data_IF_159997445099
#
_entry.id   IF_159997445099
#
_cell.length_a   1.000
_cell.length_b   1.000
_cell.length_c   1.000
_cell.angle_alpha   90.00
_cell.angle_beta   90.00
_cell.angle_gamma   90.00
#
_symmetry.space_group_name_H-M   'P 1'
#
loop_
_entity.id
_entity.type
_entity.pdbx_description
1 polymer ?
#
# COMPACT_ATOMS: atom_id res chain seq x y z
N UNK A 1 2.52 13.37 7.65
CA UNK A 1 2.84 11.98 8.21
C UNK A 1 3.22 12.18 9.04
N UNK A 2 3.05 11.26 9.92
CA UNK A 2 2.92 11.07 11.85
C UNK A 2 3.33 10.08 12.11
N UNK A 3 4.73 10.09 13.11
CA UNK A 3 5.35 8.98 13.71
C UNK A 3 4.13 8.65 14.85
N UNK A 4 3.63 7.30 15.03
CA UNK A 4 3.29 6.66 16.31
C UNK A 4 4.06 5.97 16.79
N UNK A 5 3.18 6.50 18.34
CA UNK A 5 4.60 5.79 19.72
C UNK A 5 4.01 5.85 20.75
N UNK A 6 4.01 4.69 21.67
CA UNK A 6 3.57 4.79 22.94
C UNK A 6 2.19 4.09 22.59
N UNK A 7 1.37 5.18 23.51
CA UNK A 7 -0.31 4.92 23.34
C UNK A 7 -0.73 4.94 22.61
N UNK A 8 -0.20 5.98 21.43
CA UNK A 8 -0.53 6.27 20.08
C UNK A 8 -0.41 5.11 19.11
N UNK A 9 0.04 3.99 19.25
CA UNK A 9 0.23 2.60 18.27
C UNK A 9 -1.40 2.08 18.22
N UNK A 10 -1.67 1.89 17.30
CA UNK A 10 -2.86 0.64 16.75
C UNK A 10 -2.97 -0.79 17.22
N UNK A 11 -1.61 -0.70 18.45
CA UNK A 11 -1.54 -1.72 19.30
C UNK A 11 -2.55 -2.09 20.10
N UNK A 12 -2.15 -0.78 21.03
CA UNK A 12 -2.96 -0.48 21.98
C UNK A 12 -4.08 -0.44 22.14
N UNK A 13 -5.03 -1.04 23.48
CA UNK A 13 -6.07 -1.07 23.25
C UNK A 13 -6.85 0.54 23.94
N UNK A 14 -6.15 1.64 24.19
CA UNK A 14 -6.73 2.76 24.57
C UNK A 14 -6.33 3.48 23.25
N UNK A 15 -5.91 3.18 22.14
CA UNK A 15 -5.66 4.05 21.15
C UNK A 15 -7.14 4.31 20.37
N UNK A 16 -7.03 5.28 19.20
CA UNK A 16 -8.02 5.36 18.40
C UNK A 16 -7.93 5.81 17.37
N UNK A 17 -7.56 4.63 16.38
CA UNK A 17 -7.32 4.35 14.84
C UNK A 17 -8.38 5.01 14.54
N UNK A 18 -9.62 5.41 14.63
CA UNK A 18 -10.97 6.24 13.52
C UNK A 18 -10.69 7.21 13.89
N UNK A 19 -10.40 8.14 15.01
CA UNK A 19 -9.79 9.24 14.85
C UNK A 19 -8.50 9.83 14.22
N UNK A 20 -7.42 9.19 14.31
CA UNK A 20 -6.43 8.92 13.38
C UNK A 20 -6.48 8.85 12.06
N UNK A 21 -7.62 7.94 11.40
CA UNK A 21 -7.66 8.47 10.46
C UNK A 21 -8.72 9.41 10.04
N UNK A 22 -9.88 9.80 10.63
CA UNK A 22 -10.15 10.76 10.16
C UNK A 22 -9.30 12.38 10.27
N UNK A 23 -8.52 12.01 11.16
CA UNK A 23 -7.30 13.11 11.02
C UNK A 23 -6.44 13.00 10.05
N UNK A 24 -6.31 12.29 9.80
CA UNK A 24 -5.83 12.27 7.99
C UNK A 24 -6.34 12.14 6.86
N UNK A 25 -7.76 11.87 7.00
CA UNK A 25 -8.92 12.40 5.90
C UNK A 25 -8.54 13.66 5.52
N UNK A 26 -8.76 14.74 7.06
CA UNK A 26 -8.81 15.99 6.98
C UNK A 26 -7.63 16.47 6.52
N UNK A 27 -6.53 15.94 6.65
CA UNK A 27 -5.14 16.42 5.94
C UNK A 27 -4.98 16.56 4.84
N UNK A 28 -5.58 15.46 4.38
CA UNK A 28 -5.49 15.30 2.63
C UNK A 28 -6.29 16.07 1.64
N UNK A 29 -7.55 16.38 2.58
CA UNK A 29 -9.05 17.32 1.61
C UNK A 29 -8.59 18.55 1.93
N UNK A 30 -7.48 18.78 3.51
CA UNK A 30 -7.19 20.55 3.12
C UNK A 30 -6.14 21.23 1.86
N UNK A 31 -5.53 19.81 1.94
CA UNK A 31 -3.95 20.06 0.91
C UNK A 31 -4.90 19.56 -0.51
N UNK A 32 -5.01 18.78 -0.96
CA UNK A 32 -5.66 18.32 -2.62
C UNK A 32 -7.04 18.93 -2.56
N UNK A 33 -7.53 18.90 -1.97
CA UNK A 33 -9.52 19.14 -1.55
C UNK A 33 -9.99 18.36 -2.60
N UNK A 34 -9.94 16.39 -2.12
CA UNK A 34 -9.97 15.80 -2.67
C UNK A 34 -10.16 14.72 -1.64
N UNK A 35 -11.11 13.85 -1.59
CA UNK A 35 -11.15 12.90 -0.15
C UNK A 35 -10.41 11.55 -0.66
N UNK A 36 -9.34 11.24 0.30
CA UNK A 36 -8.73 9.80 -0.22
C UNK A 36 -9.49 8.69 -0.49
N UNK A 37 -9.43 7.75 -1.19
CA UNK A 37 -10.64 6.37 -1.92
C UNK A 37 -9.46 5.39 -1.11
N UNK A 38 -8.28 5.40 -1.15
CA UNK A 38 -7.47 4.62 -1.17
C UNK A 38 -6.84 4.38 0.95
N UNK A 39 -6.79 3.08 1.57
CA UNK A 39 -6.21 2.62 2.62
C UNK A 39 -5.40 1.12 2.18
N UNK A 40 -4.13 1.76 2.49
CA UNK A 40 -3.38 0.70 2.85
C UNK A 40 -3.35 0.14 4.18
N UNK A 41 -2.99 -1.23 4.33
CA UNK A 41 -2.61 -1.56 5.49
C UNK A 41 -2.00 -2.86 5.56
N UNK A 42 -0.61 -2.86 5.93
CA UNK A 42 0.47 -4.12 5.91
C UNK A 42 -0.68 -5.17 6.84
N UNK A 43 -0.36 -5.87 6.88
CA UNK A 43 -1.16 -7.63 7.33
C UNK A 43 -1.02 -7.44 8.81
N UNK A 44 0.38 -6.61 9.66
CA UNK A 44 0.78 -6.71 10.91
C UNK A 44 -0.41 -5.53 11.53
N UNK A 45 -0.13 -4.26 10.66
CA UNK A 45 -1.68 -3.52 11.12
C UNK A 45 -3.04 -4.11 11.24
N UNK A 46 -3.30 -4.68 10.17
CA UNK A 46 -4.69 -5.09 9.58
C UNK A 46 -5.08 -6.10 10.49
N UNK A 47 -3.89 -6.51 11.32
CA UNK A 47 -4.20 -7.77 12.27
C UNK A 47 -4.76 -7.54 13.96
N UNK A 48 -4.21 -6.37 13.96
CA UNK A 48 -4.40 -5.65 15.18
C UNK A 48 -5.67 -4.76 15.23
N UNK A 49 -5.71 -3.81 13.83
CA UNK A 49 -6.80 -3.13 13.91
C UNK A 49 -8.03 -4.41 13.86
N UNK A 50 -7.97 -5.29 13.29
CA UNK A 50 -8.91 -5.80 13.38
C UNK A 50 -9.81 -6.66 15.07
N UNK A 51 -8.78 -6.69 15.96
CA UNK A 51 -8.77 -6.97 17.48
C UNK A 51 -9.13 -5.75 18.51
N UNK A 52 -8.81 -5.04 18.07
CA UNK A 52 -9.14 -3.15 18.26
C UNK A 52 -10.76 -2.88 18.90
N UNK A 53 -10.54 -3.08 20.31
CA UNK A 53 -11.82 -2.54 20.60
C UNK A 53 -12.45 -1.66 20.45
N UNK A 54 -11.78 -0.40 20.18
CA UNK A 54 -12.81 0.92 19.30
C UNK A 54 -13.37 0.08 17.90
N UNK A 55 -12.53 -0.57 17.50
CA UNK A 55 -13.05 -0.75 15.55
C UNK A 55 -14.31 -2.51 16.20
N UNK A 56 -14.15 -3.10 17.01
CA UNK A 56 -14.69 -4.33 17.14
C UNK A 56 -16.08 -3.57 17.87
N UNK A 57 -16.60 -2.62 18.48
CA UNK A 57 -17.36 -1.88 19.35
C UNK A 57 -18.35 -1.23 18.26
N UNK A 58 -17.70 -0.63 17.08
CA UNK A 58 -18.30 0.04 15.98
C UNK A 58 -19.06 -1.20 15.04
N UNK A 59 -18.20 -2.26 14.72
CA UNK A 59 -18.50 -3.38 14.33
C UNK A 59 -19.69 -4.21 14.77
N UNK A 60 -19.76 -3.70 16.17
CA UNK A 60 -21.08 -4.89 17.09
C UNK A 60 -22.64 -4.16 16.14
N UNK A 61 -22.45 -2.88 15.71
CA UNK A 61 -23.69 -2.47 15.36
C UNK A 61 -23.92 -2.79 14.03
N UNK A 62 -22.84 -2.76 13.15
CA UNK A 62 -23.22 -3.29 11.75
C UNK A 62 -23.01 -4.96 11.22
N UNK A 63 -24.09 -5.30 10.49
CA UNK A 63 -24.65 -6.09 10.11
C UNK A 63 -23.70 -7.45 9.60
N UNK A 64 -22.00 -6.62 9.45
CA UNK A 64 -20.97 -7.61 9.22
C UNK A 64 -19.65 -7.98 10.58
N UNK A 65 -20.35 -8.95 11.09
CA UNK A 65 -19.77 -9.61 12.54
C UNK A 65 -18.20 -10.13 11.97
N UNK A 66 -17.78 -10.28 11.01
CA UNK A 66 -16.50 -10.32 10.30
C UNK A 66 -15.74 -9.17 9.77
N UNK A 67 -14.77 -8.32 11.08
CA UNK A 67 -14.06 -7.60 10.28
C UNK A 67 -13.12 -7.97 9.25
N UNK A 68 -13.57 -7.70 8.14
CA UNK A 68 -13.06 -7.54 6.62
C UNK A 68 -12.51 -6.28 6.27
N UNK A 69 -11.38 -6.78 5.26
CA UNK A 69 -11.33 -4.96 4.71
C UNK A 69 -12.05 -4.24 4.11
N UNK A 70 -13.46 -5.08 3.52
CA UNK A 70 -14.80 -4.10 2.99
C UNK A 70 -15.33 -3.83 4.38
N UNK A 71 -15.45 -4.52 5.49
CA UNK A 71 -16.19 -3.99 6.47
C UNK A 71 -15.66 -3.19 6.90
N UNK A 72 -14.06 -2.82 6.94
CA UNK A 72 -13.54 -1.63 7.32
C UNK A 72 -13.44 -0.66 6.50
N UNK A 73 -13.70 -1.22 4.98
CA UNK A 73 -13.63 0.49 3.86
C UNK A 73 -15.05 0.85 4.29
N UNK A 74 -16.15 0.14 4.73
CA UNK A 74 -17.05 0.65 4.72
C UNK A 74 -17.47 1.44 6.41
N UNK A 75 -16.31 1.34 7.70
CA UNK A 75 -16.58 1.86 8.42
C UNK A 75 -15.61 3.33 8.31
N UNK A 76 -14.86 2.98 7.54
CA UNK A 76 -13.63 4.28 7.24
C UNK A 76 -14.14 5.00 6.24
N UNK A 77 -15.01 4.88 5.86
CA UNK A 77 -15.55 5.27 4.70
C UNK A 77 -15.17 5.65 3.39
N UNK A 78 -13.96 4.61 3.40
CA UNK A 78 -13.29 4.61 2.01
C UNK A 78 -13.58 3.90 0.81
N UNK A 79 -13.23 4.08 -0.81
CA UNK A 79 -13.44 3.16 -1.83
C UNK A 79 -13.27 1.47 -1.35
N UNK A 80 -11.53 1.49 -0.91
CA UNK A 80 -11.26 0.45 -0.86
C UNK A 80 -9.95 0.29 0.37
N UNK A 81 -10.10 -0.92 0.77
CA UNK A 81 -8.68 -1.50 1.69
C UNK A 81 -8.01 -2.19 1.54
N UNK A 82 -6.87 -2.32 1.00
CA UNK A 82 -6.04 -2.62 0.66
C UNK A 82 -4.80 -3.00 1.38
N UNK A 83 -4.94 -4.61 1.78
CA UNK A 83 -3.80 -5.40 2.46
C UNK A 83 -2.67 -5.99 2.60
N UNK A 84 -1.59 -5.50 2.35
CA UNK A 84 -0.02 -5.99 1.44
C UNK A 84 -0.06 -7.27 2.32
N UNK A 85 0.53 -8.30 1.54
CA UNK A 85 0.82 -9.60 2.11
C UNK A 85 2.14 -9.63 1.56
N UNK A 86 2.89 -8.80 0.90
CA UNK A 86 4.43 -9.42 0.14
C UNK A 86 5.51 -9.42 1.73
N UNK A 87 6.24 -10.54 1.07
CA UNK A 87 7.55 -11.04 2.29
C UNK A 87 8.79 -11.08 1.26
N UNK A 88 10.06 -10.21 2.24
CA UNK A 88 11.26 -10.44 1.17
C UNK A 88 11.95 -11.16 1.93
N UNK A 89 12.68 -11.90 1.61
CA UNK A 89 14.08 -12.29 2.23
C UNK A 89 15.35 -11.55 1.93
N UNK A 90 15.43 -11.17 3.90
CA UNK A 90 16.41 -10.37 4.11
C UNK A 90 18.18 -11.22 4.10
N UNK A 91 17.86 -12.31 4.21
CA UNK A 91 19.28 -12.97 4.44
C UNK A 91 20.18 -12.57 3.26
N UNK A 92 21.23 -13.19 3.16
CA UNK A 92 22.13 -13.38 2.06
C UNK A 92 22.63 -14.76 1.37
N UNK A 93 22.46 -14.58 0.16
CA UNK A 93 22.30 -15.99 -0.55
C UNK A 93 23.57 -17.14 -0.13
N UNK A 94 22.36 -18.22 0.70
CA UNK A 94 23.20 -19.27 1.16
C UNK A 94 23.44 -19.40 2.97
N UNK A 95 22.46 -18.61 3.69
CA UNK A 95 22.33 -18.10 4.47
C UNK A 95 20.66 -18.73 4.93
N UNK A 96 20.71 -19.06 6.15
CA UNK A 96 18.83 -19.20 7.07
C UNK A 96 18.22 -18.02 6.29
N UNK A 97 16.97 -18.62 5.87
CA UNK A 97 16.34 -17.24 4.87
C UNK A 97 15.47 -16.38 6.24
N UNK A 98 15.61 -15.30 6.18
CA UNK A 98 15.04 -14.33 7.15
C UNK A 98 14.02 -13.44 6.58
N UNK A 99 12.57 -14.09 6.50
CA UNK A 99 11.29 -13.33 5.76
C UNK A 99 11.37 -11.99 6.58
N UNK A 100 10.82 -11.02 5.84
CA UNK A 100 10.47 -9.88 6.33
C UNK A 100 9.37 -8.88 5.44
N UNK A 101 8.64 -7.97 6.45
CA UNK A 101 7.01 -7.91 5.02
C UNK A 101 7.75 -6.41 4.41
N UNK A 102 7.34 -6.37 3.43
CA UNK A 102 7.81 -5.15 2.46
C UNK A 102 7.60 -4.13 2.61
N UNK A 103 6.54 -3.92 3.58
CA UNK A 103 5.46 -2.96 3.57
C UNK A 103 5.76 -1.93 5.49
N UNK A 104 6.49 -3.45 5.90
CA UNK A 104 6.34 -2.86 7.60
C UNK A 104 5.28 -2.48 8.37
N UNK A 105 5.59 -2.06 9.26
CA UNK A 105 4.57 -1.25 10.39
C UNK A 105 3.55 -0.21 9.11
N UNK A 106 3.74 0.18 8.81
CA UNK A 106 3.41 1.69 8.19
C UNK A 106 1.93 1.54 7.75
N UNK A 107 0.89 2.68 8.18
CA UNK A 107 0.02 2.58 6.97
C UNK A 107 -0.03 3.81 6.20
N UNK A 108 -0.80 3.88 5.81
CA UNK A 108 -0.68 4.51 4.14
C UNK A 108 -2.40 5.45 4.25
N UNK A 109 -2.87 6.56 3.79
CA UNK A 109 -4.08 6.72 3.43
C UNK A 109 -3.89 7.55 2.13
N UNK A 110 -4.51 7.09 0.89
CA UNK A 110 -3.69 8.18 -0.16
C UNK A 110 -5.03 8.01 -1.21
N UNK A 111 -4.95 9.20 -2.30
CA UNK A 111 -6.46 9.22 -2.71
C UNK A 111 -5.40 8.75 -4.45
N UNK A 112 -6.06 8.08 -5.08
CA UNK A 112 -5.43 7.32 -6.14
C UNK A 112 -6.35 7.39 -7.32
N UNK A 113 -6.54 8.14 -8.06
CA UNK A 113 -6.80 8.62 -9.33
C UNK A 113 -7.63 6.79 -9.63
N UNK A 114 -8.89 6.61 -10.23
CA UNK A 114 -9.36 5.34 -10.99
C UNK A 114 -9.27 5.23 -12.42
N UNK A 115 -9.04 6.66 -12.82
CA UNK A 115 -8.51 6.31 -14.47
C UNK A 115 -7.03 7.83 -14.65
N UNK A 116 -6.11 6.79 -14.49
CA UNK A 116 -4.80 7.54 -14.60
C UNK A 116 -4.50 8.47 -15.68
N UNK A 117 -4.49 9.55 -16.04
CA UNK A 117 -4.45 10.54 -17.01
C UNK A 117 -2.84 11.38 -16.96
N UNK A 118 -2.53 11.96 -18.07
CA UNK A 118 -1.47 12.84 -17.97
C UNK A 118 -2.66 14.43 -17.04
N UNK A 119 -1.65 14.85 -16.01
CA UNK A 119 -2.22 15.84 -15.39
C UNK A 119 -3.16 15.58 -14.15
N UNK A 120 -3.84 14.22 -14.14
CA UNK A 120 -4.73 13.76 -12.96
C UNK A 120 -4.04 13.96 -11.02
N UNK A 121 -4.47 14.83 -10.78
CA UNK A 121 -4.01 14.70 -9.04
C UNK A 121 -4.06 13.11 -8.87
N UNK A 122 -2.73 12.24 -8.44
CA UNK A 122 -2.75 11.05 -7.87
C UNK A 122 -1.42 11.13 -7.18
N UNK A 123 -1.67 10.43 -5.98
CA UNK A 123 -0.38 10.02 -5.14
C UNK A 123 1.15 9.66 -6.06
N UNK A 124 1.15 8.75 -6.56
CA UNK A 124 2.02 8.12 -7.31
C UNK A 124 1.63 7.92 -8.14
N UNK A 125 2.43 7.37 -9.44
CA UNK A 125 2.32 6.81 -10.79
C UNK A 125 3.37 5.67 -11.35
N UNK A 126 3.11 4.85 -11.72
CA UNK A 126 4.31 3.71 -12.79
C UNK A 126 4.17 4.42 -13.91
N UNK A 127 4.76 5.38 -14.70
CA UNK A 127 5.33 5.53 -15.84
C UNK A 127 5.88 4.45 -16.48
N UNK A 128 5.64 4.05 -17.59
CA UNK A 128 6.09 3.24 -18.64
C UNK A 128 6.43 3.89 -19.59
N UNK A 129 7.98 3.34 -20.18
CA UNK A 129 8.25 4.32 -21.01
C UNK A 129 7.65 3.72 -22.71
N UNK A 130 6.76 5.17 -23.58
CA UNK A 130 6.22 4.27 -24.74
C UNK A 130 8.07 4.63 -25.49
N UNK A 131 8.29 3.94 -26.47
CA UNK A 131 9.46 3.48 -27.25
C UNK A 131 10.54 3.47 -27.04
N UNK A 132 10.80 2.80 -25.51
CA UNK A 132 11.98 2.39 -25.51
C UNK A 132 13.05 1.82 -26.17
N UNK A 133 13.88 1.34 -26.51
CA UNK A 133 14.84 0.24 -27.25
C UNK A 133 14.08 -0.77 -27.90
N UNK A 134 13.57 -1.33 -28.77
CA UNK A 134 13.06 -2.49 -29.22
C UNK A 134 11.76 -2.37 -28.23
N UNK A 135 10.80 -1.69 -27.85
CA UNK A 135 9.61 -1.92 -27.09
C UNK A 135 8.48 -0.60 -27.18
N UNK A 136 7.37 -1.11 -27.92
CA UNK A 136 6.76 -0.04 -27.86
C UNK A 136 5.85 0.36 -26.18
N UNK A 137 6.13 -0.27 -25.62
CA UNK A 137 5.12 -0.48 -24.35
C UNK A 137 5.73 -0.36 -23.19
N UNK A 138 7.05 -0.14 -23.49
CA UNK A 138 8.07 -0.44 -22.11
C UNK A 138 8.24 -1.60 -21.44
N UNK A 139 8.33 -2.80 -21.93
CA UNK A 139 8.24 -4.35 -21.90
C UNK A 139 8.87 -4.79 -23.15
N UNK A 140 9.80 -5.56 -23.27
CA UNK A 140 10.61 -6.45 -24.38
C UNK A 140 10.79 -7.91 -23.88
N UNK A 141 10.09 -8.82 -24.77
CA UNK A 141 10.77 -10.16 -24.82
C UNK A 141 11.66 -11.01 -26.13
N UNK A 142 12.53 -11.03 -25.96
CA UNK A 142 13.44 -12.02 -26.23
C UNK A 142 13.98 -13.22 -26.19
N UNK A 143 13.36 -14.26 -27.41
CA UNK A 143 14.32 -15.24 -27.27
C UNK A 143 15.23 -16.35 -27.99
N UNK A 144 16.07 -16.26 -27.47
CA UNK A 144 17.20 -17.21 -28.52
C UNK A 144 17.56 -18.43 -28.12
N UNK A 145 18.43 -19.27 -28.63
CA UNK A 145 18.71 -20.36 -28.46
C UNK A 145 20.27 -20.58 -28.43
N UNK A 146 20.66 -20.42 -27.32
CA UNK A 146 21.89 -20.55 -26.59
C UNK A 146 22.76 -21.75 -26.77
N UNK A 147 23.35 -21.91 -28.19
CA UNK A 147 24.25 -23.34 -28.14
C UNK A 147 25.08 -24.09 -27.22
N UNK A 148 26.25 -22.92 -26.65
CA UNK A 148 26.92 -23.69 -25.66
C UNK A 148 26.79 -23.75 -24.57
N UNK A 149 25.41 -23.46 -23.81
CA UNK A 149 24.83 -23.87 -22.70
C UNK A 149 23.44 -24.70 -23.07
N UNK A 150 23.38 -25.25 -24.31
CA UNK A 150 22.05 -26.01 -25.02
C UNK A 150 20.79 -25.58 -24.35
N UNK A 151 20.69 -24.24 -24.11
CA UNK A 151 19.55 -23.54 -23.47
C UNK A 151 18.69 -22.90 -23.84
N UNK A 152 17.67 -22.73 -24.28
CA UNK A 152 16.65 -21.29 -24.18
C UNK A 152 16.73 -20.33 -23.57
N UNK A 153 17.19 -19.10 -23.98
CA UNK A 153 17.60 -17.93 -23.39
C UNK A 153 16.24 -17.08 -23.22
N UNK A 154 15.16 -17.06 -22.34
CA UNK A 154 14.17 -15.72 -22.83
C UNK A 154 14.56 -14.52 -21.56
N UNK A 155 14.69 -13.34 -22.16
CA UNK A 155 15.08 -12.21 -22.02
C UNK A 155 13.90 -11.36 -21.66
N UNK A 156 13.56 -10.74 -20.59
CA UNK A 156 12.48 -10.20 -20.31
C UNK A 156 13.07 -8.66 -19.83
N UNK A 157 12.71 -7.59 -21.06
CA UNK A 157 13.25 -6.09 -20.48
C UNK A 157 12.25 -5.39 -19.57
N UNK A 158 12.09 -4.38 -18.67
CA UNK A 158 11.21 -3.81 -18.41
C UNK A 158 11.62 -2.14 -18.09
N UNK A 159 10.75 -1.53 -18.70
CA UNK A 159 11.16 -0.03 -18.98
C UNK A 159 10.07 0.83 -18.11
N UNK A 160 10.50 0.69 -16.60
CA UNK A 160 8.89 2.05 -16.16
C UNK A 160 9.82 2.49 -14.63
N UNK A 161 9.37 3.42 -14.17
CA UNK A 161 9.81 4.35 -13.26
C UNK A 161 8.53 4.83 -12.46
N UNK A 162 9.10 4.48 -11.32
CA UNK A 162 7.65 4.95 -10.00
C UNK A 162 8.46 6.34 -9.66
N UNK A 163 7.23 7.31 -9.77
CA UNK A 163 7.61 8.63 -9.48
C UNK A 163 5.72 8.74 -8.62
N UNK A 164 6.50 9.48 -7.54
CA UNK A 164 5.39 10.63 -6.75
C UNK A 164 4.91 11.84 -7.26
N UNK A 165 3.67 12.20 -7.35
CA UNK A 165 3.27 13.24 -8.16
C UNK A 165 3.31 14.42 -7.20
N UNK A 166 1.97 13.69 -6.52
CA UNK A 166 1.47 14.78 -5.57
C UNK A 166 1.73 14.16 -3.91
N UNK A 167 3.07 13.95 -3.30
CA UNK A 167 3.28 14.00 -1.89
C UNK A 167 2.31 14.35 -0.79
N UNK A 168 1.20 15.46 -1.24
CA UNK A 168 0.16 15.97 -0.58
C UNK A 168 -0.95 15.24 -0.40
N UNK A 169 -1.00 14.16 -1.27
CA UNK A 169 -2.13 13.36 -1.66
C UNK A 169 -2.10 12.06 -1.14
N UNK A 170 -1.40 11.90 0.22
CA UNK A 170 -1.22 10.66 0.85
C UNK A 170 -0.23 11.56 2.22
N UNK A 171 -0.98 10.30 3.20
CA UNK A 171 -0.82 10.78 4.66
C UNK A 171 -0.19 9.15 4.78
N UNK A 172 0.84 9.40 5.56
CA UNK A 172 1.58 8.76 6.68
C UNK A 172 1.75 8.29 7.76
N UNK A 173 0.94 7.16 8.38
CA UNK A 173 1.58 6.53 9.34
C UNK A 173 2.52 5.83 10.14
N UNK A 174 3.45 6.62 10.44
CA UNK A 174 5.18 5.49 10.46
C UNK A 174 5.15 4.81 11.66
N UNK A 175 5.01 3.25 11.71
CA UNK A 175 5.51 2.47 13.05
C UNK A 175 3.84 2.78 13.61
N UNK A 176 2.72 2.18 12.59
CA UNK A 176 1.42 1.83 13.31
C UNK A 176 0.79 1.03 14.48
N UNK A 177 1.88 0.05 14.50
CA UNK A 177 1.91 -0.97 15.63
C UNK A 177 3.24 -1.52 15.73
N UNK A 178 3.84 -1.76 17.43
CA UNK A 178 4.50 -2.31 17.74
C UNK A 178 5.40 -3.22 17.22
#
# INVERSE_FOLDING_TARGET
>A
STTLSGTGLWSDDSSDPLLAIETGKAAIIQSVQIAPNTLVLPQEVFTKLRTHPAILDQLKYTNSGIPSPEALAALFDVERVLVPRALKNTAQSGQTASMSYVWGKNAFLCYVSPRPALKSITFASTFSWNQAPGSMSGRLVEVWRENTRKADIVRVQRYYDQKLIAPEAVYVWKNAVA
#
